data_IF_745594935200
#
_entry.id   IF_745594935200
#
_cell.length_a   1.000
_cell.length_b   1.000
_cell.length_c   1.000
_cell.angle_alpha   90.00
_cell.angle_beta   90.00
_cell.angle_gamma   90.00
#
_symmetry.space_group_name_H-M   'P 1'
#
loop_
_entity.id
_entity.type
_entity.pdbx_description
1 polymer ?
#
# COMPACT_ATOMS: atom_id res chain seq x y z
N UNK A 1 -3.85 -16.14 10.19
CA UNK A 1 -4.20 -15.64 8.57
C UNK A 1 -2.88 -14.80 8.26
N UNK A 2 -2.09 -15.06 8.31
CA UNK A 2 -0.73 -14.21 7.52
C UNK A 2 -1.16 -14.23 5.82
N UNK A 3 -1.31 -13.01 5.73
CA UNK A 3 -1.91 -12.99 4.63
C UNK A 3 -0.30 -12.26 3.76
N UNK A 4 0.05 -12.84 2.87
CA UNK A 4 2.00 -12.21 2.53
C UNK A 4 1.45 -11.48 1.76
N UNK A 5 1.64 -10.41 2.27
CA UNK A 5 1.62 -8.44 2.06
C UNK A 5 1.94 -8.20 0.23
N UNK A 6 3.35 -9.13 0.27
CA UNK A 6 3.97 -9.23 -1.29
C UNK A 6 4.95 -10.63 -1.37
N UNK A 7 4.17 -10.95 -2.76
CA UNK A 7 5.57 -11.62 -3.43
C UNK A 7 6.55 -11.61 -3.90
N UNK A 8 7.77 -12.43 -4.06
CA UNK A 8 8.81 -12.25 -4.33
C UNK A 8 9.31 -13.07 -5.35
N UNK A 9 9.28 -12.17 -6.58
CA UNK A 9 9.96 -13.73 -7.80
C UNK A 9 11.06 -12.98 -8.86
N UNK A 10 11.36 -13.85 -9.26
CA UNK A 10 13.07 -13.79 -9.99
C UNK A 10 12.41 -13.89 -11.31
N UNK A 11 12.80 -12.64 -12.26
CA UNK A 11 12.76 -12.73 -13.95
C UNK A 11 13.95 -12.22 -14.57
N UNK A 12 14.31 -12.87 -15.49
CA UNK A 12 15.53 -12.41 -16.34
C UNK A 12 16.73 -12.44 -15.62
N UNK A 13 17.19 -12.78 -14.39
CA UNK A 13 18.09 -12.91 -13.81
C UNK A 13 18.31 -11.26 -12.59
N UNK A 14 16.84 -10.76 -12.57
CA UNK A 14 16.36 -9.87 -11.52
C UNK A 14 15.65 -9.98 -10.64
N UNK A 15 15.46 -9.38 -9.31
CA UNK A 15 14.63 -10.16 -7.79
C UNK A 15 13.80 -8.49 -8.27
N UNK A 16 12.41 -9.47 -8.11
CA UNK A 16 11.20 -8.24 -8.36
C UNK A 16 10.40 -8.44 -7.36
N UNK A 17 9.83 -7.71 -6.50
CA UNK A 17 8.27 -7.74 -5.64
C UNK A 17 7.04 -7.42 -6.34
N UNK A 18 5.93 -7.91 -6.00
CA UNK A 18 5.14 -8.06 -6.33
C UNK A 18 3.73 -7.68 -5.55
N UNK A 19 3.31 -6.46 -5.10
CA UNK A 19 2.29 -6.14 -4.09
C UNK A 19 0.84 -5.99 -4.96
N UNK A 20 -0.07 -6.61 -4.37
CA UNK A 20 -1.24 -6.50 -5.39
C UNK A 20 -1.09 -7.07 -6.84
N UNK A 21 -1.75 -5.68 -7.64
CA UNK A 21 -1.39 -6.09 -9.38
C UNK A 21 -0.21 -5.32 -9.36
N UNK A 22 0.28 -4.80 -8.63
CA UNK A 22 2.22 -3.98 -9.24
C UNK A 22 3.35 -4.96 -8.97
N UNK A 23 4.29 -5.30 -9.92
CA UNK A 23 5.63 -5.21 -9.74
C UNK A 23 6.24 -4.47 -9.62
N UNK A 24 7.63 -4.38 -8.98
CA UNK A 24 8.15 -3.53 -8.79
C UNK A 24 9.75 -3.92 -8.93
N UNK A 25 10.28 -3.49 -9.71
CA UNK A 25 11.89 -4.03 -9.63
C UNK A 25 12.74 -3.89 -11.03
N UNK A 26 13.82 -3.97 -11.61
CA UNK A 26 14.75 -5.15 -10.64
C UNK A 26 15.32 -4.60 -9.40
N UNK A 27 16.00 -5.85 -8.79
CA UNK A 27 16.27 -5.54 -7.80
C UNK A 27 17.66 -6.39 -7.96
N UNK A 28 19.23 -6.16 -7.21
CA UNK A 28 20.45 -7.04 -7.69
C UNK A 28 19.97 -8.18 -6.32
N UNK A 29 19.81 -8.28 -5.09
CA UNK A 29 19.32 -9.38 -4.65
C UNK A 29 17.86 -9.05 -3.88
N UNK A 30 17.67 -10.36 -3.64
CA UNK A 30 16.94 -10.83 -3.06
C UNK A 30 16.23 -9.73 -1.82
N UNK A 31 16.90 -9.64 -0.98
CA UNK A 31 17.42 -8.98 0.22
C UNK A 31 16.66 -7.57 -0.37
N UNK A 32 17.03 -6.92 -0.98
CA UNK A 32 17.36 -5.61 -1.57
C UNK A 32 15.19 -5.27 -2.15
N UNK A 33 14.66 -6.55 -2.54
CA UNK A 33 13.80 -6.33 -3.09
C UNK A 33 12.53 -6.77 -2.06
N UNK A 34 13.09 -7.27 -0.71
CA UNK A 34 12.16 -7.67 0.34
C UNK A 34 12.33 -6.31 1.12
N UNK A 35 13.32 -5.72 1.35
CA UNK A 35 13.51 -4.05 2.07
C UNK A 35 12.70 -3.23 1.64
N UNK A 36 12.45 -3.11 -0.28
CA UNK A 36 12.09 -1.87 -0.75
C UNK A 36 10.33 -2.64 -0.59
N UNK A 37 10.12 -3.74 -0.46
CA UNK A 37 8.99 -4.04 -0.30
C UNK A 37 7.65 -3.73 1.12
N UNK A 38 8.74 -4.19 2.56
CA UNK A 38 8.38 -3.83 3.18
C UNK A 38 8.59 -2.20 4.02
N UNK A 39 9.36 -1.39 3.31
CA UNK A 39 9.52 0.43 3.07
C UNK A 39 8.00 0.40 2.78
N UNK A 40 7.58 0.28 1.58
CA UNK A 40 6.61 0.38 1.17
C UNK A 40 5.05 -0.04 1.89
N UNK A 41 4.83 -0.78 2.11
CA UNK A 41 3.88 -1.73 3.19
C UNK A 41 3.76 -0.32 4.43
N UNK A 42 5.16 -0.09 4.94
CA UNK A 42 4.81 0.96 6.17
C UNK A 42 4.52 2.43 5.64
N UNK A 43 4.56 2.46 4.60
CA UNK A 43 3.98 4.03 4.09
C UNK A 43 2.72 3.83 3.34
N UNK A 44 2.30 2.60 3.54
CA UNK A 44 0.90 2.64 3.48
C UNK A 44 -0.30 2.42 4.86
N UNK A 45 0.42 1.78 5.32
CA UNK A 45 0.00 1.97 6.86
C UNK A 45 -0.24 3.49 7.50
N UNK A 46 1.04 3.97 7.23
CA UNK A 46 0.84 5.29 7.72
C UNK A 46 -0.12 6.44 6.67
N UNK A 47 -0.74 5.99 5.42
CA UNK A 47 -1.94 6.87 4.80
C UNK A 47 -3.06 6.64 5.31
N UNK A 48 -3.76 5.57 6.50
CA UNK A 48 -5.48 5.00 5.97
C UNK A 48 -5.82 5.28 6.92
N UNK A 49 -5.28 6.12 8.25
CA UNK A 49 -6.62 6.35 9.49
C UNK A 49 -6.91 7.07 9.91
N UNK A 50 -6.01 8.39 9.31
CA UNK A 50 -6.46 10.00 10.07
C UNK A 50 -7.16 10.54 9.50
N UNK A 51 -7.30 10.60 8.15
CA UNK A 51 -7.84 11.35 7.31
C UNK A 51 -9.51 11.44 6.65
N UNK A 52 -10.03 10.11 6.79
CA UNK A 52 -11.64 9.76 6.61
C UNK A 52 -11.98 10.08 7.38
N UNK A 53 -11.68 10.18 8.53
CA UNK A 53 -12.92 10.42 9.58
C UNK A 53 -13.26 11.87 9.61
N UNK A 54 -12.74 12.83 9.17
CA UNK A 54 -12.83 14.61 9.47
C UNK A 54 -13.66 14.98 8.80
N UNK A 55 -13.53 14.43 7.43
CA UNK A 55 -14.06 14.50 6.17
C UNK A 55 -16.06 14.31 6.17
N UNK A 56 -15.98 13.43 7.04
CA UNK A 56 -17.86 13.25 7.23
C UNK A 56 -18.44 13.84 8.33
N UNK A 57 -18.10 14.17 9.20
CA UNK A 57 -18.01 15.48 10.15
C UNK A 57 -18.65 16.69 9.65
N UNK A 58 -18.85 16.91 8.48
CA UNK A 58 -19.01 18.52 8.01
C UNK A 58 -20.31 18.09 6.76
N UNK A 59 -21.11 17.56 7.65
CA UNK A 59 -22.80 17.47 6.27
C UNK A 59 -23.50 18.57 7.61
N UNK A 60 -23.68 19.81 7.03
CA UNK A 60 -24.50 20.30 8.06
C UNK A 60 -26.07 19.76 7.85
N UNK A 61 -26.99 20.24 8.84
CA UNK A 61 -28.24 19.57 8.30
C UNK A 61 -28.64 20.39 7.61
N UNK A 62 -29.48 19.81 6.55
CA UNK A 62 -29.88 20.36 5.83
C UNK A 62 -31.52 21.02 6.87
N UNK A 63 -31.37 22.83 6.04
CA UNK A 63 -32.35 23.55 7.08
C UNK A 63 -33.57 24.07 5.68
N UNK A 64 -34.77 23.69 5.62
CA UNK A 64 -35.78 23.76 5.06
C UNK A 64 -36.15 23.23 3.63
N UNK A 65 -36.85 22.49 3.71
CA UNK A 65 -37.96 22.56 2.13
C UNK A 65 -39.60 22.51 2.72
N UNK A 66 -40.26 23.82 2.35
CA UNK A 66 -41.37 24.37 2.92
C UNK A 66 -42.60 24.12 2.35
#
# INVERSE_FOLDING_TARGET
MDENLFEIETWRGGWFYKFGSRYTGPFPRRDDAIAAANRDLSMLDTCDTSSIRASLAKTPPYPGVR
#
